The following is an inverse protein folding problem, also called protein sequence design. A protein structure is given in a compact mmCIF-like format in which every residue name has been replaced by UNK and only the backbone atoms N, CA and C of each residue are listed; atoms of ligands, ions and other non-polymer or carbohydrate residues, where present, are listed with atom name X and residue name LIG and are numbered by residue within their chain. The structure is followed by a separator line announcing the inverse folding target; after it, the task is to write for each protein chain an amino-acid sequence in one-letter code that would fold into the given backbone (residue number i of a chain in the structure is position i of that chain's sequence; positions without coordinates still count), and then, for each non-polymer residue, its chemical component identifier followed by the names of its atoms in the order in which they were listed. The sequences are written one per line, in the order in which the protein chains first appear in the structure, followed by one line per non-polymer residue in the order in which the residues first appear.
data_IF_218877860851
#
_entry.id   IF_218877860851
#
_cell.length_a   1.000
_cell.length_b   1.000
_cell.length_c   1.000
_cell.angle_alpha   90.00
_cell.angle_beta   90.00
_cell.angle_gamma   90.00
#
_symmetry.space_group_name_H-M   'P 1'
#
loop_
_entity.id
_entity.type
_entity.pdbx_description
1 polymer ?
#
# COMPACT_ATOMS: atom_id res chain seq x y z
N UNK A 1 47.77 -25.38 4.53
CA UNK A 1 47.46 -24.71 3.50
C UNK A 1 48.50 -24.98 2.90
N UNK A 2 48.43 -24.50 1.58
CA UNK A 2 49.67 -24.09 0.45
C UNK A 2 50.16 -23.13 0.55
N UNK A 3 51.20 -22.70 0.64
CA UNK A 3 51.33 -20.80 0.61
C UNK A 3 52.38 -20.68 -0.69
N UNK A 4 51.82 -20.06 -1.30
CA UNK A 4 52.85 -19.68 -2.62
C UNK A 4 53.88 -18.64 -2.31
N UNK A 5 55.15 -19.46 -2.23
CA UNK A 5 56.55 -18.84 -1.78
C UNK A 5 57.15 -18.23 -3.05
N UNK A 6 56.83 -17.24 -3.23
CA UNK A 6 57.88 -16.37 -4.27
C UNK A 6 59.10 -16.10 -3.75
N UNK A 7 60.06 -16.42 -4.89
CA UNK A 7 61.60 -16.09 -4.40
C UNK A 7 62.43 -15.20 -6.29
N UNK A 8 62.37 -14.08 -5.31
CA UNK A 8 62.91 -13.19 -7.06
C UNK A 8 64.35 -13.10 -6.64
N UNK A 9 64.78 -12.21 -7.55
CA UNK A 9 66.20 -11.62 -8.35
C UNK A 9 66.25 -11.05 -9.34
N UNK A 10 66.89 -9.86 -9.29
CA UNK A 10 66.76 -8.71 -10.53
C UNK A 10 67.90 -8.78 -10.73
N UNK A 11 68.47 -8.71 -11.89
CA UNK A 11 69.86 -8.38 -12.27
C UNK A 11 69.53 -7.26 -13.29
N UNK A 12 69.97 -6.03 -13.34
CA UNK A 12 69.99 -5.25 -14.31
C UNK A 12 71.03 -5.57 -15.85
N UNK A 13 70.22 -5.55 -16.83
CA UNK A 13 70.64 -5.51 -17.84
C UNK A 13 72.00 -4.28 -18.37
N UNK A 14 72.95 -5.05 -18.41
CA UNK A 14 74.70 -3.55 -18.46
C UNK A 14 74.32 -3.51 -19.84
N UNK A 15 74.42 -2.58 -20.42
CA UNK A 15 74.65 -2.21 -22.03
C UNK A 15 75.99 -1.57 -21.83
N UNK A 16 77.32 -1.99 -22.48
CA UNK A 16 78.51 -1.29 -22.69
C UNK A 16 78.86 -0.92 -24.65
N UNK A 17 78.99 -0.31 -24.86
CA UNK A 17 79.57 0.79 -26.22
C UNK A 17 80.42 1.03 -25.95
N UNK A 18 81.03 1.69 -26.89
CA UNK A 18 82.35 2.29 -27.04
C UNK A 18 81.63 3.79 -27.76
N UNK A 19 81.05 4.38 -26.86
CA UNK A 19 80.53 5.84 -27.30
C UNK A 19 81.33 6.66 -27.43
N UNK A 20 82.73 7.38 -26.62
CA UNK A 20 83.44 8.04 -26.42
C UNK A 20 84.62 7.92 -27.98
N UNK A 21 84.66 6.36 -27.96
CA UNK A 21 85.53 6.25 -29.78
C UNK A 21 84.66 6.24 -30.71
N UNK A 22 82.96 6.14 -30.98
CA UNK A 22 82.04 6.00 -31.96
C UNK A 22 82.29 7.95 -32.33
N UNK A 23 81.38 8.54 -31.06
CA UNK A 23 81.44 10.18 -31.21
C UNK A 23 83.07 10.51 -31.98
N UNK A 24 84.39 10.41 -31.43
CA UNK A 24 85.82 10.76 -31.86
C UNK A 24 85.47 10.33 -33.42
N UNK A 25 85.33 9.22 -33.97
CA UNK A 25 85.39 8.68 -35.44
C UNK A 25 84.39 9.43 -36.06
N UNK A 26 83.28 9.35 -35.52
CA UNK A 26 82.22 10.11 -36.31
C UNK A 26 82.59 11.86 -36.42
N UNK A 27 83.14 12.28 -35.59
CA UNK A 27 83.75 13.35 -35.54
C UNK A 27 84.55 13.55 -36.65
N UNK A 28 85.90 12.84 -36.78
CA UNK A 28 86.96 13.10 -37.75
C UNK A 28 86.38 12.74 -39.29
N UNK A 29 85.15 11.54 -39.35
CA UNK A 29 84.51 11.80 -40.33
C UNK A 29 83.73 12.94 -41.10
N UNK A 30 83.46 13.65 -40.36
CA UNK A 30 82.58 14.66 -40.47
C UNK A 30 83.45 15.78 -41.05
N UNK A 31 84.47 16.72 -40.29
CA UNK A 31 85.39 17.39 -40.73
C UNK A 31 85.75 17.26 -42.08
N UNK A 32 85.66 16.14 -42.40
CA UNK A 32 86.83 15.96 -43.83
C UNK A 32 85.35 16.25 -44.67
N UNK A 33 84.06 16.64 -44.67
CA UNK A 33 83.18 17.11 -45.35
C UNK A 33 82.51 18.36 -44.86
N UNK A 34 83.18 19.10 -44.29
CA UNK A 34 82.72 20.33 -43.79
C UNK A 34 83.03 21.88 -44.57
N UNK A 35 83.27 21.19 -45.61
CA UNK A 35 84.25 22.47 -46.45
C UNK A 35 83.81 22.35 -48.11
N UNK A 36 83.38 20.76 -48.80
CA UNK A 36 83.40 20.68 -49.59
C UNK A 36 82.77 21.21 -50.79
N UNK A 37 83.28 21.90 -51.82
CA UNK A 37 82.25 22.73 -52.63
C UNK A 37 82.51 21.15 -54.13
N UNK A 38 81.48 21.20 -54.58
CA UNK A 38 81.17 20.13 -55.42
C UNK A 38 80.72 20.87 -56.95
N UNK A 39 81.78 20.26 -57.49
CA UNK A 39 81.86 20.30 -59.01
C UNK A 39 81.72 18.90 -59.81
N UNK A 40 81.29 18.82 -61.02
CA UNK A 40 80.70 17.78 -61.69
C UNK A 40 81.70 16.43 -61.65
N UNK A 41 82.70 16.85 -61.79
CA UNK A 41 83.48 15.89 -61.37
C UNK A 41 83.34 14.95 -60.18
N UNK A 42 83.60 15.93 -58.67
CA UNK A 42 83.34 15.29 -57.66
C UNK A 42 81.68 14.54 -57.26
N UNK A 43 80.86 14.74 -58.02
CA UNK A 43 79.44 14.95 -57.54
C UNK A 43 79.37 13.11 -57.28
N UNK A 44 79.77 12.46 -58.08
CA UNK A 44 79.71 11.02 -57.88
C UNK A 44 80.25 10.49 -56.92
N UNK A 45 81.32 10.79 -56.52
CA UNK A 45 82.12 10.67 -55.08
C UNK A 45 81.28 11.12 -53.83
N UNK A 46 81.24 12.40 -53.84
CA UNK A 46 80.17 13.22 -53.33
C UNK A 46 78.36 12.59 -53.00
N UNK A 47 78.13 11.92 -53.60
CA UNK A 47 76.99 10.89 -54.09
C UNK A 47 77.01 9.28 -53.33
N UNK A 48 78.34 9.21 -52.89
CA UNK A 48 79.16 7.47 -52.87
C UNK A 48 79.08 7.74 -51.47
N UNK A 49 79.82 8.89 -50.72
CA UNK A 49 79.93 8.92 -49.56
C UNK A 49 78.74 9.53 -48.74
N UNK A 50 78.21 10.14 -49.27
CA UNK A 50 76.68 10.53 -48.97
C UNK A 50 75.92 9.10 -48.44
N UNK A 51 75.78 8.31 -48.83
CA UNK A 51 75.68 6.93 -49.04
C UNK A 51 76.32 6.08 -47.57
N UNK A 52 77.82 6.39 -47.77
CA UNK A 52 78.30 5.57 -46.90
C UNK A 52 77.82 6.21 -45.55
N UNK A 53 77.97 7.25 -45.54
CA UNK A 53 77.47 8.36 -44.17
C UNK A 53 75.57 7.29 -43.67
N UNK A 54 75.05 7.58 -44.48
CA UNK A 54 73.59 7.35 -44.14
C UNK A 54 73.62 5.75 -43.79
N UNK A 55 74.83 4.89 -44.43
CA UNK A 55 74.70 3.74 -43.97
C UNK A 55 75.30 3.67 -42.51
N UNK A 56 76.12 4.35 -42.26
CA UNK A 56 76.55 4.20 -40.62
C UNK A 56 75.66 4.79 -39.63
N UNK A 57 74.69 5.57 -40.16
CA UNK A 57 73.54 5.98 -39.55
C UNK A 57 72.88 4.86 -38.92
N UNK A 58 72.05 4.34 -39.92
CA UNK A 58 71.36 2.94 -40.66
C UNK A 58 72.15 1.87 -38.92
N UNK A 59 73.66 1.41 -39.25
CA UNK A 59 73.88 0.47 -38.52
C UNK A 59 73.91 0.93 -36.95
N UNK A 60 74.23 2.34 -36.85
CA UNK A 60 73.73 2.98 -35.18
C UNK A 60 72.68 1.87 -34.75
N UNK A 61 71.54 2.61 -35.33
CA UNK A 61 70.01 2.36 -35.03
C UNK A 61 69.71 1.22 -35.39
N UNK A 62 70.36 0.71 -36.14
CA UNK A 62 69.94 -1.04 -35.97
C UNK A 62 70.73 -1.92 -34.65
N UNK A 63 72.08 -1.40 -34.62
CA UNK A 63 72.11 -2.05 -33.31
C UNK A 63 71.98 -1.20 -31.96
N UNK A 64 71.42 -0.28 -31.90
CA UNK A 64 70.35 0.21 -30.65
C UNK A 64 69.01 -0.90 -30.62
N UNK A 65 68.85 -0.98 -31.47
CA UNK A 65 67.31 -1.35 -31.72
C UNK A 65 67.26 -3.42 -30.87
N UNK A 66 68.47 -3.70 -31.46
CA UNK A 66 69.02 -5.17 -31.14
C UNK A 66 69.49 -4.88 -29.60
N UNK A 67 70.42 -4.07 -29.29
CA UNK A 67 70.58 -4.08 -27.74
C UNK A 67 69.63 -3.84 -27.25
N UNK A 68 68.38 -2.54 -27.89
CA UNK A 68 67.50 -2.50 -26.77
C UNK A 68 66.73 -3.66 -26.20
N UNK A 69 66.40 -4.31 -27.72
CA UNK A 69 65.42 -5.38 -27.76
C UNK A 69 65.86 -6.47 -26.89
N UNK A 70 67.18 -6.82 -26.91
CA UNK A 70 68.21 -7.89 -25.83
C UNK A 70 67.60 -7.72 -24.77
N UNK A 71 67.91 -6.10 -23.57
CA UNK A 71 67.83 -5.51 -22.82
C UNK A 71 66.36 -5.54 -22.12
N UNK A 72 65.73 -5.36 -23.53
CA UNK A 72 63.88 -5.54 -22.94
C UNK A 72 63.46 -7.13 -23.22
N UNK A 73 63.73 -7.89 -23.30
CA UNK A 73 63.40 -9.54 -23.42
C UNK A 73 62.93 -10.48 -22.28
N UNK A 74 64.22 -9.86 -21.30
CA UNK A 74 63.95 -10.46 -19.94
C UNK A 74 62.65 -10.67 -18.97
N UNK A 75 62.25 -8.97 -19.50
CA UNK A 75 61.18 -8.28 -18.42
C UNK A 75 59.94 -8.21 -18.92
N UNK A 76 59.67 -8.35 -20.70
CA UNK A 76 58.56 -9.03 -21.34
C UNK A 76 58.17 -10.17 -21.00
N UNK A 77 59.57 -11.32 -20.75
CA UNK A 77 59.21 -12.86 -20.52
C UNK A 77 58.92 -12.64 -19.16
N UNK A 78 59.33 -12.01 -18.26
CA UNK A 78 58.67 -11.80 -16.86
C UNK A 78 57.30 -11.42 -16.64
N UNK A 79 56.96 -10.40 -17.40
CA UNK A 79 55.56 -10.08 -17.21
C UNK A 79 54.97 -11.10 -18.06
N UNK A 80 54.95 -11.72 -19.30
CA UNK A 80 54.63 -12.39 -19.87
C UNK A 80 54.23 -13.96 -18.58
N UNK A 81 54.90 -14.13 -17.96
CA UNK A 81 55.07 -15.66 -17.07
C UNK A 81 54.08 -14.58 -15.46
N UNK A 82 54.35 -13.76 -15.03
CA UNK A 82 53.62 -13.07 -13.79
C UNK A 82 52.07 -13.71 -14.36
N UNK A 83 51.65 -12.95 -15.72
CA UNK A 83 50.21 -12.79 -16.27
C UNK A 83 49.81 -14.41 -16.55
N UNK A 84 50.22 -15.28 -16.91
CA UNK A 84 50.63 -16.85 -16.90
C UNK A 84 50.22 -17.31 -15.50
N UNK A 85 51.10 -17.19 -14.63
CA UNK A 85 50.46 -17.55 -12.95
C UNK A 85 48.94 -17.17 -12.64
N UNK A 86 48.89 -15.53 -12.96
CA UNK A 86 47.68 -14.52 -12.63
C UNK A 86 46.57 -15.17 -13.49
N UNK A 87 46.60 -15.81 -14.73
CA UNK A 87 45.82 -16.72 -15.04
C UNK A 87 44.87 -17.74 -14.79
N UNK A 88 46.11 -18.49 -14.18
CA UNK A 88 46.04 -19.98 -13.75
C UNK A 88 45.36 -19.89 -12.51
N UNK A 89 45.72 -19.05 -11.33
CA UNK A 89 44.86 -18.74 -10.20
C UNK A 89 43.51 -18.17 -10.61
N UNK A 90 43.32 -17.77 -11.67
CA UNK A 90 41.79 -17.01 -11.78
C UNK A 90 40.99 -17.74 -12.33
N UNK A 91 41.42 -18.69 -13.23
CA UNK A 91 40.82 -19.68 -13.70
C UNK A 91 40.50 -20.59 -12.27
N UNK A 92 41.04 -21.16 -11.32
CA UNK A 92 40.84 -21.61 -10.15
C UNK A 92 40.05 -21.22 -9.26
N UNK A 93 39.74 -19.93 -9.34
CA UNK A 93 39.27 -19.01 -8.62
C UNK A 93 37.95 -18.85 -9.14
N UNK A 94 37.71 -18.63 -10.54
CA UNK A 94 35.68 -18.95 -10.80
C UNK A 94 35.65 -20.43 -10.96
N UNK A 95 36.47 -21.53 -10.87
CA UNK A 95 35.72 -22.72 -10.97
C UNK A 95 35.45 -22.55 -9.50
N UNK A 96 35.73 -22.45 -8.64
CA UNK A 96 35.50 -22.36 -6.62
C UNK A 96 34.44 -21.77 -6.66
N UNK A 97 34.41 -20.23 -6.93
CA UNK A 97 33.26 -19.78 -7.08
C UNK A 97 32.16 -20.41 -7.63
N UNK A 98 32.28 -20.57 -8.82
CA UNK A 98 31.16 -21.71 -9.95
C UNK A 98 30.53 -22.93 -9.27
N UNK A 99 31.10 -23.45 -8.20
CA UNK A 99 30.96 -24.55 -7.73
C UNK A 99 29.87 -24.11 -6.57
N UNK A 100 30.94 -23.26 -5.38
CA UNK A 100 30.17 -22.42 -4.58
C UNK A 100 28.89 -22.43 -4.54
N UNK A 101 28.49 -21.11 -5.34
CA UNK A 101 27.21 -20.73 -5.66
C UNK A 101 26.22 -21.76 -6.15
N UNK A 102 26.43 -22.59 -7.06
CA UNK A 102 25.78 -23.99 -7.44
C UNK A 102 24.92 -24.59 -6.09
N UNK A 103 26.73 -24.93 -4.97
CA UNK A 103 25.96 -25.33 -3.50
C UNK A 103 25.25 -24.56 -2.91
N UNK A 104 25.70 -23.20 -2.38
CA UNK A 104 24.64 -22.64 -1.79
C UNK A 104 22.95 -22.17 -2.07
N UNK A 105 23.16 -21.91 -3.59
CA UNK A 105 21.60 -22.22 -4.41
C UNK A 105 20.73 -23.49 -4.29
N UNK A 106 21.06 -24.56 -4.11
CA UNK A 106 21.06 -26.18 -3.78
C UNK A 106 20.79 -26.13 -2.23
N UNK A 107 21.50 -25.57 -1.14
CA UNK A 107 21.20 -25.56 0.19
C UNK A 107 20.11 -24.13 0.46
N UNK A 108 20.01 -23.79 -0.58
CA UNK A 108 18.57 -22.47 -0.64
C UNK A 108 17.62 -23.96 -0.91
N UNK A 109 17.25 -23.61 -2.17
CA UNK A 109 16.23 -24.53 -2.43
C UNK A 109 16.03 -25.90 -1.57
N UNK A 110 16.56 -26.69 -0.68
CA UNK A 110 16.68 -27.77 0.20
C UNK A 110 16.20 -26.85 1.53
N UNK A 111 16.37 -25.81 1.75
CA UNK A 111 15.94 -25.31 3.04
C UNK A 111 14.48 -24.56 2.92
N UNK A 112 13.71 -23.90 1.72
CA UNK A 112 12.99 -23.23 1.46
C UNK A 112 11.96 -24.72 0.91
N UNK A 113 12.66 -25.73 0.37
CA UNK A 113 11.16 -27.02 0.45
C UNK A 113 11.13 -27.40 1.64
N UNK A 114 12.14 -27.66 2.31
CA UNK A 114 11.59 -27.93 3.79
C UNK A 114 10.65 -26.97 5.10
N UNK A 115 11.04 -25.82 4.52
CA UNK A 115 9.98 -24.50 5.48
C UNK A 115 8.74 -24.79 4.69
N UNK A 116 8.73 -25.00 3.30
CA UNK A 116 7.16 -24.92 2.35
C UNK A 116 6.31 -26.20 3.01
N UNK A 117 7.23 -27.02 3.40
CA UNK A 117 6.48 -28.74 3.82
C UNK A 117 6.12 -28.61 5.44
N UNK A 118 7.44 -27.78 5.87
CA UNK A 118 6.54 -27.39 7.53
C UNK A 118 5.28 -26.82 7.70
N UNK A 119 5.33 -25.74 7.02
CA UNK A 119 4.33 -24.37 7.01
C UNK A 119 3.01 -25.37 6.47
N UNK A 120 3.07 -26.61 5.44
CA UNK A 120 1.89 -27.23 4.68
C UNK A 120 1.14 -27.93 6.04
N UNK A 121 2.02 -28.64 6.61
CA UNK A 121 1.91 -29.56 7.83
C UNK A 121 1.05 -28.71 8.91
N UNK A 122 1.64 -28.07 9.31
CA UNK A 122 1.28 -26.94 10.43
C UNK A 122 -0.11 -26.32 10.14
N UNK A 123 -0.26 -25.86 8.88
CA UNK A 123 -1.90 -25.33 8.26
C UNK A 123 -2.59 -26.69 8.76
N UNK A 124 -2.16 -27.82 8.40
CA UNK A 124 -2.94 -28.94 8.12
C UNK A 124 -3.65 -29.24 9.95
N UNK A 125 -2.63 -28.74 10.35
CA UNK A 125 -2.84 -29.59 11.75
C UNK A 125 -3.50 -28.76 12.74
N UNK A 126 -3.47 -27.28 12.49
CA UNK A 126 -4.10 -26.12 12.96
C UNK A 126 -5.75 -26.45 12.16
N UNK A 127 -5.87 -26.86 11.02
CA UNK A 127 -7.04 -26.86 10.92
C UNK A 127 -7.62 -25.36 10.55
N UNK A 128 -7.18 -25.16 9.52
CA UNK A 128 -6.83 -23.88 9.15
C UNK A 128 -7.68 -23.43 7.57
N UNK A 129 -8.85 -22.75 7.66
CA UNK A 129 -9.42 -22.41 6.26
C UNK A 129 -8.90 -22.04 5.16
N UNK A 130 -8.94 -22.64 3.61
CA UNK A 130 -8.41 -21.95 2.48
C UNK A 130 -8.13 -20.41 2.66
N UNK A 131 -9.39 -19.50 2.97
CA UNK A 131 -9.52 -18.42 3.00
C UNK A 131 -8.67 -17.80 4.28
N UNK A 132 -8.16 -18.25 4.98
CA UNK A 132 -7.03 -17.97 6.01
C UNK A 132 -5.40 -18.45 5.45
N UNK A 133 -5.60 -19.51 5.14
CA UNK A 133 -4.30 -20.13 4.41
C UNK A 133 -3.46 -19.57 3.21
N UNK A 134 -4.61 -19.35 2.44
CA UNK A 134 -3.81 -18.08 1.28
C UNK A 134 -3.38 -16.72 1.84
N UNK A 135 -4.02 -16.28 3.29
CA UNK A 135 -3.41 -15.43 3.92
C UNK A 135 -2.15 -15.39 4.29
N UNK A 136 -1.05 -16.55 4.12
CA UNK A 136 0.40 -16.66 4.82
C UNK A 136 1.03 -16.30 3.89
N UNK A 137 1.92 -15.09 4.20
CA UNK A 137 3.37 -14.39 3.20
C UNK A 137 4.45 -15.46 3.68
N UNK A 138 5.14 -15.53 2.48
CA UNK A 138 6.40 -15.84 3.08
C UNK A 138 7.42 -15.34 3.92
N UNK A 139 7.94 -15.67 4.80
CA UNK A 139 9.00 -14.92 5.81
C UNK A 139 9.95 -13.89 4.75
N UNK A 140 9.88 -12.84 4.77
CA UNK A 140 11.02 -11.95 4.66
C UNK A 140 12.48 -12.50 4.86
N UNK A 141 12.64 -13.44 5.92
CA UNK A 141 13.93 -14.23 6.81
C UNK A 141 14.12 -14.92 5.92
N UNK A 142 13.34 -15.72 4.59
CA UNK A 142 14.02 -16.61 3.73
C UNK A 142 14.81 -15.73 2.81
N UNK A 143 14.91 -14.79 2.34
CA UNK A 143 15.40 -13.94 1.89
C UNK A 143 16.88 -13.91 1.80
N UNK A 144 17.55 -14.26 3.20
CA UNK A 144 18.98 -13.87 3.54
C UNK A 144 19.14 -15.58 3.67
N UNK A 145 20.44 -15.64 3.62
CA UNK A 145 21.32 -17.27 3.62
C UNK A 145 21.91 -17.15 4.82
N UNK A 146 22.35 -16.44 5.57
CA UNK A 146 22.07 -16.64 7.03
C UNK A 146 21.52 -17.26 7.53
N UNK A 147 20.03 -16.86 7.67
CA UNK A 147 19.06 -17.26 8.28
C UNK A 147 18.84 -18.72 8.22
N UNK A 148 18.96 -19.51 9.75
CA UNK A 148 18.39 -21.16 10.21
C UNK A 148 16.74 -21.33 9.52
N UNK A 149 16.85 -22.75 9.26
CA UNK A 149 15.34 -23.11 9.11
C UNK A 149 14.41 -22.75 10.01
N UNK A 150 15.38 -23.26 11.56
CA UNK A 150 14.59 -22.90 12.55
C UNK A 150 13.66 -21.42 12.88
N UNK A 151 14.23 -20.54 12.19
CA UNK A 151 13.71 -18.77 12.29
C UNK A 151 12.70 -19.08 11.27
N UNK A 152 12.58 -19.41 10.19
CA UNK A 152 11.95 -19.21 9.17
C UNK A 152 10.47 -20.08 9.54
N UNK A 153 11.07 -21.10 9.89
CA UNK A 153 9.43 -22.20 10.72
C UNK A 153 8.52 -21.44 11.65
N UNK A 154 9.94 -20.61 12.72
CA UNK A 154 8.95 -19.69 13.98
C UNK A 154 8.56 -18.76 13.35
N UNK A 155 8.56 -18.22 11.98
CA UNK A 155 8.08 -17.01 11.28
C UNK A 155 6.56 -17.67 10.58
N UNK A 156 6.75 -18.41 10.43
CA UNK A 156 5.30 -19.70 10.00
C UNK A 156 4.61 -19.97 10.97
N UNK A 157 5.14 -20.23 12.23
CA UNK A 157 4.07 -21.08 13.23
C UNK A 157 3.28 -19.87 13.61
N UNK A 158 4.16 -18.99 13.98
CA UNK A 158 3.37 -17.41 14.33
C UNK A 158 2.68 -16.89 13.52
N UNK A 159 2.51 -16.78 11.97
CA UNK A 159 1.43 -16.20 11.42
C UNK A 159 0.23 -17.17 11.26
N UNK A 160 0.41 -18.99 11.56
CA UNK A 160 -0.59 -19.63 11.46
C UNK A 160 -1.34 -19.96 13.00
N UNK A 161 -0.27 -19.59 13.71
CA UNK A 161 -1.02 -19.01 15.06
C UNK A 161 -2.29 -17.89 15.21
N UNK A 162 -1.79 -16.72 14.66
CA UNK A 162 -2.61 -15.51 14.79
C UNK A 162 -3.80 -15.82 13.69
N UNK A 163 -3.21 -16.42 12.42
CA UNK A 163 -4.61 -16.98 11.44
C UNK A 163 -5.80 -17.51 11.78
N UNK A 164 -5.15 -18.51 12.99
CA UNK A 164 -6.01 -19.40 13.27
C UNK A 164 -6.55 -19.03 14.57
N UNK A 165 -6.15 -18.24 15.73
CA UNK A 165 -7.25 -16.92 16.51
C UNK A 165 -7.79 -16.60 15.81
N UNK A 166 -7.97 -15.88 14.66
CA UNK A 166 -8.46 -14.48 13.88
C UNK A 166 -9.96 -15.78 13.81
N UNK A 167 -9.63 -17.06 12.90
CA UNK A 167 -10.63 -18.07 12.73
C UNK A 167 -11.29 -18.23 13.25
N UNK A 168 -10.97 -18.79 14.19
CA UNK A 168 -11.33 -19.44 15.53
C UNK A 168 -12.17 -18.26 16.29
N UNK A 169 -12.40 -16.91 16.37
CA UNK A 169 -13.03 -15.56 16.70
C UNK A 169 -13.76 -15.67 15.32
N UNK A 170 -14.04 -15.61 14.53
CA UNK A 170 -14.51 -15.48 13.22
C UNK A 170 -16.12 -16.72 13.60
N UNK A 171 -15.46 -18.07 13.64
CA UNK A 171 -16.35 -19.11 13.97
C UNK A 171 -16.93 -19.09 15.43
N UNK A 172 -16.46 -18.36 16.33
CA UNK A 172 -17.46 -18.12 17.67
C UNK A 172 -18.29 -17.05 17.56
N UNK A 173 -18.41 -16.00 16.50
CA UNK A 173 -18.87 -14.67 16.54
C UNK A 173 -19.97 -15.09 15.65
N UNK A 174 -19.76 -15.91 14.23
CA UNK A 174 -20.59 -16.38 13.49
C UNK A 174 -21.49 -17.53 13.91
N UNK A 175 -21.31 -18.36 15.11
CA UNK A 175 -22.18 -18.76 16.08
C UNK A 175 -23.22 -18.23 16.94
N UNK A 176 -22.16 -17.48 17.52
CA UNK A 176 -23.24 -16.24 18.51
C UNK A 176 -24.13 -15.87 17.40
N UNK A 177 -24.11 -15.08 16.38
CA UNK A 177 -24.72 -14.35 15.58
C UNK A 177 -25.83 -14.80 15.34
N UNK A 178 -25.88 -15.87 14.42
CA UNK A 178 -26.95 -17.15 14.18
C UNK A 178 -27.73 -17.28 15.33
N UNK A 179 -27.36 -18.00 16.34
CA UNK A 179 -28.26 -18.24 17.05
C UNK A 179 -28.91 -17.74 18.24
N UNK A 180 -28.74 -15.97 18.25
CA UNK A 180 -28.90 -15.05 18.84
C UNK A 180 -30.00 -14.37 18.25
N UNK A 181 -29.59 -13.95 16.24
CA UNK A 181 -30.54 -13.67 15.28
C UNK A 181 -31.96 -14.96 15.57
N UNK A 182 -31.47 -15.95 14.93
CA UNK A 182 -32.52 -17.41 15.06
C UNK A 182 -33.31 -17.12 16.78
N UNK A 183 -33.19 -16.56 17.62
CA UNK A 183 -33.52 -16.47 19.06
C UNK A 183 -34.57 -15.32 19.19
N UNK A 184 -34.43 -14.29 18.47
CA UNK A 184 -34.92 -12.87 18.41
C UNK A 184 -36.14 -13.01 17.51
N UNK A 185 -35.78 -13.45 16.26
CA UNK A 185 -36.47 -14.20 15.28
C UNK A 185 -37.76 -14.55 15.64
N UNK A 186 -37.66 -15.41 16.65
CA UNK A 186 -39.20 -15.80 17.09
C UNK A 186 -40.31 -15.11 18.14
N UNK A 187 -39.97 -13.81 18.01
CA UNK A 187 -40.30 -12.80 19.09
C UNK A 187 -40.80 -11.47 18.16
N UNK A 188 -40.33 -11.55 17.18
CA UNK A 188 -40.77 -9.89 16.19
C UNK A 188 -41.55 -10.98 14.81
N UNK A 189 -42.34 -9.84 14.04
CA UNK A 189 -42.53 -10.53 12.79
C UNK A 189 -41.52 -9.66 11.71
N UNK A 190 -41.06 -8.62 11.88
CA UNK A 190 -39.77 -8.22 10.56
C UNK A 190 -38.57 -8.95 11.64
N UNK A 191 -37.93 -9.90 10.60
CA UNK A 191 -36.76 -10.86 10.87
C UNK A 191 -35.78 -10.08 10.74
N UNK A 192 -34.48 -10.06 11.47
CA UNK A 192 -33.46 -9.66 11.55
C UNK A 192 -32.88 -10.72 10.82
N UNK A 193 -31.41 -9.87 9.73
CA UNK A 193 -30.69 -10.96 8.84
C UNK A 193 -29.11 -10.87 9.87
N UNK A 194 -28.59 -11.90 9.41
CA UNK A 194 -26.97 -12.10 9.81
C UNK A 194 -26.15 -11.23 9.21
N UNK A 195 -26.31 -10.07 7.74
CA UNK A 195 -25.66 -10.01 6.92
C UNK A 195 -26.22 -8.30 7.46
N UNK A 196 -26.71 -8.08 8.36
CA UNK A 196 -26.99 -6.78 8.69
C UNK A 196 -26.01 -6.09 9.70
N UNK A 197 -25.26 -7.53 10.45
CA UNK A 197 -24.47 -7.23 11.45
C UNK A 197 -23.38 -6.96 11.04
N UNK A 198 -22.87 -7.73 9.81
CA UNK A 198 -21.60 -8.02 9.37
C UNK A 198 -20.49 -7.48 9.28
N UNK A 199 -20.37 -5.73 9.39
CA UNK A 199 -19.68 -4.41 9.76
C UNK A 199 -19.29 -4.51 10.62
N UNK A 200 -20.15 -5.03 12.09
CA UNK A 200 -19.82 -4.84 13.51
C UNK A 200 -19.11 -5.96 14.16
N UNK A 201 -19.47 -7.23 13.08
CA UNK A 201 -18.45 -8.44 13.55
C UNK A 201 -17.15 -7.91 13.19
N UNK A 202 -16.67 -7.46 11.46
CA UNK A 202 -15.34 -6.93 11.18
C UNK A 202 -14.91 -6.00 12.29
N UNK A 203 -15.47 -5.32 12.83
CA UNK A 203 -15.14 -3.99 13.75
C UNK A 203 -15.03 -4.79 15.12
N UNK A 204 -15.35 -5.56 15.68
CA UNK A 204 -15.07 -6.47 16.33
C UNK A 204 -13.64 -6.89 16.29
N UNK A 205 -13.62 -8.26 15.51
CA UNK A 205 -12.03 -8.74 15.03
C UNK A 205 -11.20 -7.99 14.66
N UNK A 206 -11.56 -6.11 14.49
CA UNK A 206 -10.39 -5.50 13.89
C UNK A 206 -10.12 -4.64 15.70
N UNK A 207 -11.01 -5.04 16.42
CA UNK A 207 -10.21 -3.95 17.71
C UNK A 207 -9.53 -4.69 18.41
N UNK A 208 -9.18 -5.79 18.25
CA UNK A 208 -8.12 -6.59 19.38
C UNK A 208 -8.68 -7.04 20.53
N UNK A 209 -9.94 -6.80 20.64
CA UNK A 209 -11.02 -7.03 22.10
C UNK A 209 -10.82 -8.37 22.69
N UNK A 210 -11.30 -9.29 23.78
CA UNK A 210 -11.43 -10.22 24.36
C UNK A 210 -12.03 -10.90 23.93
N UNK A 211 -12.61 -12.33 23.40
CA UNK A 211 -13.52 -12.90 22.58
C UNK A 211 -14.46 -13.24 23.24
N UNK A 212 -14.44 -13.14 24.80
CA UNK A 212 -15.72 -12.80 25.64
C UNK A 212 -16.40 -11.36 25.67
N UNK A 213 -15.52 -10.31 25.56
CA UNK A 213 -16.12 -8.91 25.69
C UNK A 213 -16.64 -8.87 23.91
N UNK A 214 -16.13 -9.54 22.53
CA UNK A 214 -16.60 -9.53 21.83
C UNK A 214 -18.17 -10.09 21.72
N UNK A 215 -17.98 -11.20 21.70
CA UNK A 215 -18.94 -12.40 22.25
C UNK A 215 -20.35 -11.56 22.88
N UNK A 216 -20.19 -10.85 24.13
CA UNK A 216 -21.32 -10.00 24.80
C UNK A 216 -21.61 -8.59 24.32
N UNK A 217 -20.53 -8.18 23.45
CA UNK A 217 -21.36 -6.92 22.70
C UNK A 217 -21.74 -7.49 21.49
N UNK A 218 -21.46 -8.39 20.75
CA UNK A 218 -21.98 -8.77 19.38
C UNK A 218 -23.72 -8.95 19.95
N UNK A 219 -23.80 -10.23 21.06
CA UNK A 219 -25.42 -10.39 21.81
C UNK A 219 -26.31 -8.91 21.95
N UNK A 220 -25.33 -8.05 22.76
CA UNK A 220 -26.24 -6.92 23.45
C UNK A 220 -26.21 -5.99 22.10
N UNK A 221 -25.52 -5.71 20.66
CA UNK A 221 -26.12 -4.98 19.72
C UNK A 221 -26.95 -5.92 19.37
N UNK A 222 -27.11 -7.31 18.97
CA UNK A 222 -28.60 -8.07 18.39
C UNK A 222 -29.76 -7.77 19.27
N UNK A 223 -29.37 -7.78 20.40
CA UNK A 223 -30.73 -7.49 21.31
C UNK A 223 -31.48 -6.11 21.61
N UNK A 224 -30.57 -5.08 21.56
CA UNK A 224 -31.41 -3.73 21.10
C UNK A 224 -31.66 -3.59 19.19
N UNK A 225 -31.23 -4.00 18.84
CA UNK A 225 -31.69 -4.22 17.06
C UNK A 225 -32.91 -4.86 16.87
N UNK A 226 -32.94 -5.77 18.00
CA UNK A 226 -34.95 -6.84 18.16
C UNK A 226 -35.76 -5.66 18.96
N UNK A 227 -35.33 -4.95 19.89
CA UNK A 227 -35.87 -4.01 20.61
C UNK A 227 -36.44 -3.09 19.81
N UNK A 228 -35.49 -2.66 19.02
CA UNK A 228 -35.83 -1.36 18.06
C UNK A 228 -37.05 -1.53 16.95
N UNK A 229 -36.82 -2.80 16.89
CA UNK A 229 -37.94 -3.90 15.78
C UNK A 229 -39.50 -3.69 16.71
N UNK A 230 -39.52 -4.70 17.89
CA UNK A 230 -40.34 -4.33 18.49
C UNK A 230 -41.23 -3.31 19.09
N UNK A 231 -40.49 -2.37 19.11
CA UNK A 231 -41.18 -1.06 19.17
C UNK A 231 -42.00 -0.54 18.72
N UNK A 232 -41.13 -0.89 17.25
CA UNK A 232 -41.50 0.00 15.90
C UNK A 232 -43.09 -0.95 15.65
N UNK A 233 -43.32 -2.02 15.39
CA UNK A 233 -44.12 -3.22 15.57
C UNK A 233 -45.47 -2.83 16.39
N UNK A 234 -45.09 -2.70 18.08
CA UNK A 234 -45.88 -2.11 18.66
C UNK A 234 -46.58 -1.13 18.57
N UNK A 235 -45.85 -0.17 17.88
CA UNK A 235 -46.55 1.33 17.21
C UNK A 235 -47.20 1.20 16.68
N UNK A 236 -46.59 0.41 15.28
CA UNK A 236 -47.71 0.23 14.70
C UNK A 236 -49.09 -0.45 14.71
N UNK A 237 -49.13 -1.31 15.19
CA UNK A 237 -49.94 -2.17 16.18
C UNK A 237 -51.12 -1.44 16.53
N UNK A 238 -50.66 -0.09 17.49
CA UNK A 238 -51.55 0.42 18.50
C UNK A 238 -52.17 1.88 17.48
N UNK A 239 -51.30 2.23 16.12
CA UNK A 239 -51.46 3.07 14.89
C UNK A 239 -52.70 2.30 14.85
N UNK A 240 -52.52 0.88 14.76
CA UNK A 240 -53.97 0.02 12.95
C UNK A 240 -55.18 0.35 14.36
N UNK A 241 -54.59 -0.05 15.59
CA UNK A 241 -55.85 -0.07 16.48
C UNK A 241 -56.55 1.16 16.71
N UNK A 242 -56.04 2.29 16.86
CA UNK A 242 -56.56 3.59 17.09
C UNK A 242 -56.98 3.98 15.58
N UNK A 243 -56.44 3.87 14.28
CA UNK A 243 -57.55 3.99 13.02
C UNK A 243 -58.68 3.34 12.86
N UNK A 244 -58.98 2.28 13.42
CA UNK A 244 -60.04 0.87 13.37
C UNK A 244 -61.27 1.52 14.45
N UNK A 245 -60.33 1.75 15.45
CA UNK A 245 -61.56 3.01 16.83
C UNK A 245 -61.96 3.71 15.75
N UNK A 246 -61.22 4.70 15.40
CA UNK A 246 -62.28 6.08 14.48
C UNK A 246 -62.66 5.43 13.49
N UNK A 247 -62.27 4.80 13.07
CA UNK A 247 -63.57 4.04 11.66
C UNK A 247 -64.77 3.58 11.87
N UNK A 248 -65.10 2.79 13.20
CA UNK A 248 -65.70 2.28 13.93
C UNK A 248 -66.49 3.51 14.81
N UNK A 249 -65.86 4.54 15.36
CA UNK A 249 -66.87 5.34 15.72
C UNK A 249 -67.56 6.43 14.67
N UNK A 250 -66.71 6.57 13.31
CA UNK A 250 -67.51 7.23 12.10
C UNK A 250 -68.11 6.50 11.89
N UNK A 251 -68.38 5.32 11.36
CA UNK A 251 -69.29 4.51 11.29
C UNK A 251 -70.66 4.35 11.95
N UNK A 252 -70.86 4.61 12.99
CA UNK A 252 -71.61 4.66 14.02
C UNK A 252 -72.37 6.24 14.20
N UNK A 253 -71.65 6.97 13.50
CA UNK A 253 -72.04 8.33 14.09
C UNK A 253 -72.84 8.64 12.42
N UNK A 254 -72.11 7.84 11.63
CA UNK A 254 -72.85 7.85 9.81
C UNK A 254 -74.33 7.41 10.05
N UNK A 255 -73.99 5.96 10.56
CA UNK A 255 -75.70 5.11 11.21
C UNK A 255 -76.38 5.88 11.82
N UNK A 256 -76.20 6.47 12.81
CA UNK A 256 -77.12 7.00 13.60
C UNK A 256 -77.94 8.65 12.84
N UNK A 257 -76.80 9.25 12.38
CA UNK A 257 -77.24 10.11 11.44
C UNK A 257 -78.43 9.40 9.68
N UNK A 258 -77.82 8.73 9.53
CA UNK A 258 -78.60 7.81 8.70
C UNK A 258 -80.39 7.44 9.06
N UNK A 259 -80.40 6.63 10.51
CA UNK A 259 -81.34 6.36 11.00
C UNK A 259 -82.24 7.52 11.67
N UNK A 260 -81.70 8.97 11.79
CA UNK A 260 -82.19 10.17 12.28
C UNK A 260 -82.26 10.62 10.63
N UNK A 261 -82.26 10.56 9.81
CA UNK A 261 -82.51 10.91 8.46
C UNK A 261 -83.70 10.15 7.80
N UNK A 262 -83.80 8.85 7.93
CA UNK A 262 -84.83 7.79 7.64
C UNK A 262 -86.24 8.44 8.33
N UNK A 263 -85.99 8.40 10.05
CA UNK A 263 -87.09 8.69 10.94
C UNK A 263 -87.43 10.25 10.84
N UNK A 264 -86.53 11.06 10.18
CA UNK A 264 -87.31 12.58 9.61
C UNK A 264 -87.74 12.73 8.81
N UNK A 265 -87.49 11.32 7.98
CA UNK A 265 -88.64 11.11 6.16
C UNK A 265 -89.73 10.25 6.78
N UNK A 266 -90.27 9.42 7.59
CA UNK A 266 -91.08 9.20 8.31
C UNK A 266 -91.95 10.00 9.26
N UNK A 267 -91.14 10.45 9.87
CA UNK A 267 -92.57 11.84 10.15
C UNK A 267 -92.65 12.93 9.55
N UNK A 268 -92.27 13.23 8.67
CA UNK A 268 -93.19 13.98 7.32
C UNK A 268 -94.44 13.61 6.27
N UNK A 269 -94.62 12.18 6.73
CA UNK A 269 -95.81 11.68 6.38
C UNK A 269 -96.65 11.71 7.61
N UNK A 270 -96.50 11.76 8.44
CA UNK A 270 -97.32 12.50 9.31
C UNK A 270 -96.87 13.23 10.24
N UNK A 271 -96.85 14.41 10.45
CA UNK A 271 -97.68 15.60 11.37
C UNK A 271 -98.18 16.77 10.38
N UNK A 272 -99.43 16.99 9.66
CA UNK A 272 -100.02 18.41 9.47
C UNK A 272 -100.85 18.83 9.89
N UNK A 273 -100.36 19.47 10.73
CA UNK A 273 -101.04 21.10 11.26
C UNK A 273 -100.22 21.64 12.45
N UNK A 274 -100.57 23.03 12.62
CA UNK A 274 -100.30 23.93 13.28
C UNK A 274 -99.72 24.53 14.56
N UNK A 275 -99.66 25.92 15.47
CA UNK A 275 -99.22 27.00 14.94
C UNK A 275 -99.16 28.02 15.59
N UNK A 276 -98.08 28.74 15.55
CA UNK A 276 -97.96 30.55 16.46
C UNK A 276 -97.93 30.85 17.96
N UNK A 277 -97.52 31.87 18.68
CA UNK A 277 -96.89 32.36 18.36
C UNK A 277 -96.12 33.63 19.98
N UNK A 278 -95.60 34.30 19.77
CA UNK A 278 -94.89 35.45 20.36
C UNK A 278 -94.27 35.70 21.53
N UNK A 279 -92.54 35.98 21.83
CA UNK A 279 -92.54 37.51 21.67
C UNK A 279 -92.95 37.88 23.15
N UNK A 280 -92.90 39.17 23.93
CA UNK A 280 -91.47 39.55 23.47
C UNK A 280 -91.03 40.41 25.18
N UNK A 281 -89.35 40.85 25.39
CA UNK A 281 -88.65 42.10 24.64
C UNK A 281 -87.64 42.78 25.43
N UNK A 282 -86.60 43.27 24.88
CA UNK A 282 -86.02 44.51 25.30
C UNK A 282 -84.69 44.42 26.70
N UNK A 283 -83.76 45.26 26.90
CA UNK A 283 -83.54 46.82 26.30
C UNK A 283 -81.61 46.97 26.11
N UNK A 284 -80.92 47.90 25.48
CA UNK A 284 -79.75 48.33 25.22
C UNK A 284 -78.53 47.81 25.78
N UNK A 285 -77.20 48.50 25.65
CA UNK A 285 -77.21 49.15 23.92
C UNK A 285 -75.65 49.67 24.31
N UNK A 286 -74.73 49.91 23.05
CA UNK A 286 -73.11 50.30 22.58
C UNK A 286 -72.59 50.99 23.47
N UNK A 287 -71.01 51.68 23.13
CA UNK A 287 -70.67 51.04 21.88
C UNK A 287 -68.83 50.88 22.17
N UNK A 288 -68.48 50.03 21.18
CA UNK A 288 -67.06 50.34 20.36
C UNK A 288 -65.74 50.39 21.10
N UNK A 289 -65.22 49.55 20.68
CA UNK A 289 -63.40 49.64 20.76
C UNK A 289 -62.85 48.32 19.74
N UNK A 290 -61.99 48.95 18.75
CA UNK A 290 -60.73 48.15 18.23
C UNK A 290 -59.59 48.18 18.98
N UNK A 291 -58.47 47.26 18.81
CA UNK A 291 -57.77 46.61 17.37
C UNK A 291 -56.76 45.53 17.92
N UNK A 292 -56.37 44.87 16.59
CA UNK A 292 -55.60 44.11 16.24
C UNK A 292 -55.14 42.63 17.26
N UNK A 293 -54.63 42.20 16.44
CA UNK A 293 -53.83 40.33 16.57
C UNK A 293 -54.33 39.52 16.88
N UNK A 294 -54.14 38.13 15.96
CA UNK A 294 -53.37 38.17 14.93
C UNK A 294 -53.58 36.90 14.47
N UNK A 295 -54.15 36.21 12.92
CA UNK A 295 -53.47 34.94 12.48
C UNK A 295 -54.05 33.15 13.17
N UNK A 296 -55.41 32.80 12.54
CA UNK A 296 -54.93 31.38 12.27
C UNK A 296 -53.89 31.00 10.95
N UNK A 297 -53.17 30.23 10.99
CA UNK A 297 -52.28 29.75 10.22
C UNK A 297 -52.53 28.16 9.73
N UNK A 298 -53.63 28.08 8.43
CA UNK A 298 -53.84 26.63 8.03
C UNK A 298 -52.07 26.82 6.41
N UNK A 299 -51.90 26.20 6.35
CA UNK A 299 -50.96 25.67 4.80
C UNK A 299 -50.39 26.15 4.56
N UNK A 300 -49.23 26.20 4.30
CA UNK A 300 -48.12 26.76 3.21
C UNK A 300 -47.99 26.01 2.06
N UNK A 301 -48.04 26.42 0.35
CA UNK A 301 -48.21 25.56 -0.28
C UNK A 301 -46.40 25.79 -0.94
N UNK A 302 -45.79 25.04 -1.00
CA UNK A 302 -44.65 24.70 -2.08
C UNK A 302 -43.75 25.43 -2.64
N UNK A 303 -42.57 26.14 -2.05
CA UNK A 303 -41.75 26.56 -2.42
C UNK A 303 -40.31 25.86 -1.83
N UNK A 304 -39.81 25.31 -2.95
CA UNK A 304 -38.57 24.22 -2.93
C UNK A 304 -36.82 24.36 -2.09
N UNK A 305 -36.20 23.82 -1.83
CA UNK A 305 -34.79 23.82 -1.37
C UNK A 305 -34.28 24.18 -0.04
N UNK A 306 -34.34 22.68 1.05
CA UNK A 306 -33.22 22.90 1.65
C UNK A 306 -32.80 21.32 2.07
N UNK A 307 -31.41 21.22 1.77
CA UNK A 307 -30.83 19.82 1.73
C UNK A 307 -30.40 19.98 3.16
N UNK A 308 -30.54 18.75 4.16
CA UNK A 308 -29.78 19.08 4.90
C UNK A 308 -28.08 18.83 4.87
N UNK A 309 -27.68 20.42 5.79
CA UNK A 309 -25.87 20.41 5.65
C UNK A 309 -25.78 19.54 6.89
N UNK A 310 -24.64 18.82 7.17
CA UNK A 310 -24.00 18.35 7.59
C UNK A 310 -22.59 18.82 8.20
N UNK A 311 -22.12 18.82 9.40
CA UNK A 311 -21.05 19.65 9.67
C UNK A 311 -19.97 18.52 10.47
N UNK A 312 -18.67 18.43 10.24
CA UNK A 312 -18.16 16.94 10.87
C UNK A 312 -16.77 17.57 11.28
N UNK A 313 -16.43 17.55 12.52
CA UNK A 313 -14.89 17.80 13.08
C UNK A 313 -13.70 16.30 13.30
N UNK A 314 -12.78 16.96 12.44
CA UNK A 314 -11.96 15.36 12.03
C UNK A 314 -10.59 15.75 12.64
N UNK A 315 -10.09 15.28 13.76
CA UNK A 315 -9.07 15.51 14.89
C UNK A 315 -7.97 14.70 14.20
N UNK A 316 -6.32 15.07 14.08
CA UNK A 316 -5.50 13.84 13.66
C UNK A 316 -4.33 14.27 14.73
N UNK A 317 -3.83 13.69 14.48
CA UNK A 317 -2.31 13.69 15.40
C UNK A 317 -1.31 12.35 14.47
N UNK A 318 -0.26 12.99 14.73
CA UNK A 318 1.01 12.49 13.93
C UNK A 318 2.25 12.99 13.52
N UNK A 319 3.08 12.58 13.20
CA UNK A 319 4.33 13.10 12.52
C UNK A 319 3.94 14.47 12.03
N UNK A 320 4.66 15.40 11.80
CA UNK A 320 4.52 16.97 11.30
C UNK A 320 4.60 16.98 9.32
N UNK A 321 5.48 15.70 9.48
CA UNK A 321 5.23 15.41 7.94
C UNK A 321 4.31 14.83 7.50
N UNK A 322 4.05 13.56 8.14
CA UNK A 322 2.68 12.62 7.78
C UNK A 322 1.45 13.75 7.89
N UNK A 323 1.12 14.68 8.70
CA UNK A 323 0.07 15.33 8.95
C UNK A 323 -0.06 16.44 7.49
N UNK A 324 1.46 16.76 7.21
CA UNK A 324 1.03 17.54 5.73
C UNK A 324 0.43 16.95 4.97
N UNK A 325 1.24 15.64 4.80
CA UNK A 325 0.84 14.79 3.46
C UNK A 325 -1.00 14.69 3.27
N UNK A 326 -0.91 14.04 4.48
CA UNK A 326 -2.59 13.69 4.63
C UNK A 326 -3.07 14.88 4.72
N UNK A 327 -2.93 16.06 5.35
CA UNK A 327 -3.64 17.87 4.89
C UNK A 327 -3.47 17.97 3.79
N UNK A 328 -2.95 17.61 2.65
CA UNK A 328 -2.67 18.08 1.50
C UNK A 328 -3.56 17.11 0.35
N UNK A 329 -3.53 15.76 0.74
CA UNK A 329 -5.21 15.19 0.18
C UNK A 329 -6.51 15.42 0.26
N UNK A 330 -6.81 15.59 2.02
CA UNK A 330 -7.97 16.23 2.16
C UNK A 330 -8.12 17.10 1.55
N UNK A 331 -7.78 18.13 1.40
CA UNK A 331 -7.62 19.70 0.49
C UNK A 331 -8.05 19.43 -0.75
N UNK A 332 -7.32 18.34 -1.46
CA UNK A 332 -7.61 17.76 -3.09
C UNK A 332 -9.08 17.18 -3.26
N UNK A 333 -9.23 16.36 -1.59
CA UNK A 333 -10.80 15.79 -1.90
C UNK A 333 -11.77 16.67 -1.48
N UNK A 334 -11.46 17.32 -0.49
CA UNK A 334 -12.99 18.66 -0.61
C UNK A 334 -12.83 19.40 -1.70
N UNK A 335 -11.99 19.74 -2.30
CA UNK A 335 -11.81 20.69 -3.48
C UNK A 335 -12.70 19.94 -4.42
N UNK A 336 -12.40 18.51 -4.82
CA UNK A 336 -12.91 17.55 -5.79
C UNK A 336 -14.38 17.55 -5.53
N UNK A 337 -15.10 17.77 -4.13
CA UNK A 337 -16.31 17.15 -4.10
C UNK A 337 -17.26 18.49 -3.76
N UNK A 338 -16.20 19.58 -4.16
CA UNK A 338 -16.99 21.58 -3.56
C UNK A 338 -17.61 21.61 -2.17
N UNK A 339 -16.45 20.82 -1.00
CA UNK A 339 -17.39 20.57 0.26
C UNK A 339 -16.52 21.98 1.00
N UNK A 340 -16.75 22.69 1.38
CA UNK A 340 -16.16 23.89 2.50
C UNK A 340 -15.32 23.16 3.67
N UNK A 341 -14.24 23.89 3.77
CA UNK A 341 -13.21 23.32 4.98
C UNK A 341 -12.46 24.63 5.83
N UNK A 342 -12.36 24.35 6.93
CA UNK A 342 -11.59 24.84 7.95
C UNK A 342 -10.33 24.37 8.20
N UNK A 343 -9.44 24.80 8.59
CA UNK A 343 -8.12 24.48 9.17
C UNK A 343 -7.52 24.95 10.76
N UNK A 344 -7.74 24.72 11.62
CA UNK A 344 -7.27 24.71 12.84
C UNK A 344 -5.81 24.15 13.38
N UNK A 345 -4.82 24.54 13.45
CA UNK A 345 -3.58 24.25 13.68
C UNK A 345 -2.88 24.37 15.28
N UNK A 346 -2.98 23.19 16.12
CA UNK A 346 -2.97 23.45 17.39
C UNK A 346 -0.86 23.23 17.49
N UNK A 347 -0.42 23.82 17.58
CA UNK A 347 0.99 23.49 18.22
C UNK A 347 0.91 23.19 19.33
N UNK A 348 1.10 22.12 20.07
CA UNK A 348 2.02 22.21 21.23
C UNK A 348 3.52 22.40 20.95
N UNK A 349 3.82 23.60 21.87
CA UNK A 349 4.55 24.03 22.46
C UNK A 349 5.50 22.90 23.81
N UNK A 350 6.69 22.79 22.75
CA UNK A 350 7.37 21.89 23.93
C UNK A 350 9.04 22.30 24.44
#
# INVERSE_FOLDING_TARGET
MNELMIKEQVIAPVISINFDELEAQAKEIAKTYTSIAITEESYKTAKADAKMLAGFVNDIEKKRRALKSQAEAPIKEFDQRCKAIEQILTDAKLEIEGVTVKYDDKKKEERDKKCRSHAEKEIKKAGLRPEFAERIVEPSTMKNLTTTQKVINADYDAQIAALKLLQDNTDMLDAILKSTVDAENLKIKQQLKCEDFAKYVDELLSSGMDPKDMAGKLGTRIHERAAEIAEAEEKIRQEAIDEEKKRQAQAMEAAAAKEASEMASAINETENNTVEARNQDNVAQMPISNPTVSNPFQTNPFASQNEPRYEGVISLSGAGSELKFVLSTLKALCKEHNVNYEVTSTSQVA
#
